data_IF_873471704723
#
_entry.id   IF_873471704723
#
_cell.length_a   1.000
_cell.length_b   1.000
_cell.length_c   1.000
_cell.angle_alpha   90.00
_cell.angle_beta   90.00
_cell.angle_gamma   90.00
#
_symmetry.space_group_name_H-M   'P 1'
#
loop_
_entity.id
_entity.type
_entity.pdbx_description
1 polymer ?
#
# COMPACT_ATOMS: atom_id res chain seq x y z
N UNK A 1 -18.11 -16.00 40.95
CA UNK A 1 -18.43 -16.73 39.93
C UNK A 1 -18.36 -15.90 38.73
N UNK A 2 -16.95 -16.17 37.81
CA UNK A 2 -16.69 -15.49 36.66
C UNK A 2 -17.71 -15.57 35.30
N UNK A 3 -18.16 -14.30 35.03
CA UNK A 3 -19.02 -14.81 33.74
C UNK A 3 -18.81 -15.53 32.56
N UNK A 4 -18.85 -16.43 32.25
CA UNK A 4 -18.19 -17.32 31.33
C UNK A 4 -18.70 -17.23 30.08
N UNK A 5 -17.71 -16.34 29.30
CA UNK A 5 -18.33 -15.92 27.73
C UNK A 5 -18.35 -16.99 27.28
N UNK A 6 -19.26 -17.70 26.65
CA UNK A 6 -19.55 -18.60 25.57
C UNK A 6 -19.55 -17.87 24.22
N UNK A 7 -17.96 -17.97 23.86
CA UNK A 7 -17.96 -17.24 22.76
C UNK A 7 -18.67 -18.48 21.56
N UNK A 8 -20.06 -17.92 20.78
CA UNK A 8 -20.61 -18.19 20.04
C UNK A 8 -19.86 -18.94 18.75
N UNK A 9 -19.81 -20.14 18.43
CA UNK A 9 -18.92 -20.80 17.53
C UNK A 9 -19.21 -20.29 15.98
N UNK A 10 -20.32 -19.63 15.80
CA UNK A 10 -20.72 -18.89 14.79
C UNK A 10 -19.58 -17.74 14.51
N UNK A 11 -19.37 -16.76 15.57
CA UNK A 11 -18.65 -15.98 15.78
C UNK A 11 -17.00 -15.95 15.35
N UNK A 12 -16.56 -16.87 16.30
CA UNK A 12 -15.57 -17.84 15.88
C UNK A 12 -15.07 -18.09 14.74
N UNK A 13 -15.61 -18.81 13.99
CA UNK A 13 -15.90 -19.19 12.63
C UNK A 13 -15.45 -18.30 11.45
N UNK A 14 -16.43 -16.89 11.82
CA UNK A 14 -16.64 -16.05 10.94
C UNK A 14 -15.27 -14.60 11.14
N UNK A 15 -14.39 -14.72 12.41
CA UNK A 15 -13.51 -14.32 12.93
C UNK A 15 -12.43 -14.80 11.99
N UNK A 16 -12.23 -16.48 12.36
CA UNK A 16 -10.79 -16.90 11.45
C UNK A 16 -10.85 -16.96 10.06
N UNK A 17 -12.06 -16.70 9.22
CA UNK A 17 -12.40 -16.72 8.08
C UNK A 17 -11.72 -15.18 7.22
N UNK A 18 -12.26 -14.35 8.37
CA UNK A 18 -12.21 -12.93 7.56
C UNK A 18 -10.72 -12.67 8.17
N UNK A 19 -9.93 -13.21 9.24
CA UNK A 19 -8.09 -13.03 9.59
C UNK A 19 -7.39 -14.04 8.08
N UNK A 20 -8.18 -15.34 7.91
CA UNK A 20 -7.58 -15.77 6.97
C UNK A 20 -7.86 -15.42 5.27
N UNK A 21 -8.95 -14.61 5.13
CA UNK A 21 -8.89 -13.70 3.96
C UNK A 21 -7.71 -12.72 3.95
N UNK A 22 -7.77 -12.35 5.07
CA UNK A 22 -7.11 -10.68 5.17
C UNK A 22 -5.12 -11.27 4.50
N UNK A 23 -4.88 -12.26 5.16
CA UNK A 23 -3.66 -12.57 5.64
C UNK A 23 -3.08 -13.34 4.04
N UNK A 24 -4.36 -13.96 3.23
CA UNK A 24 -4.17 -14.33 1.92
C UNK A 24 -4.03 -13.21 0.60
N UNK A 25 -5.45 -12.16 1.09
CA UNK A 25 -4.92 -10.77 0.45
C UNK A 25 -4.06 -9.89 0.57
N UNK A 26 -3.64 -10.15 1.58
CA UNK A 26 -1.98 -9.23 2.02
C UNK A 26 -0.65 -10.40 1.15
N UNK A 27 -0.88 -11.59 0.96
CA UNK A 27 0.32 -12.31 0.73
C UNK A 27 0.36 -12.33 -1.09
N UNK A 28 -1.64 -12.43 -1.61
CA UNK A 28 -1.30 -12.42 -3.09
C UNK A 28 -1.09 -10.87 -3.44
N UNK A 29 -0.94 -9.33 -2.64
CA UNK A 29 -1.10 -8.33 -3.20
C UNK A 29 0.56 -8.49 -3.27
N UNK A 30 1.24 -8.86 -2.18
CA UNK A 30 3.18 -8.59 -2.01
C UNK A 30 3.64 -9.58 -3.22
N UNK A 31 2.89 -10.69 -3.53
CA UNK A 31 4.00 -11.62 -5.00
C UNK A 31 3.10 -10.91 -5.59
N UNK A 32 1.97 -10.32 -6.80
CA UNK A 32 1.59 -10.07 -7.49
C UNK A 32 2.76 -8.45 -7.54
N UNK A 33 3.37 -7.76 -6.77
CA UNK A 33 3.83 -6.70 -6.54
C UNK A 33 5.38 -7.22 -6.93
N UNK A 34 5.75 -7.66 -6.50
CA UNK A 34 7.02 -9.27 -7.01
C UNK A 34 6.79 -9.30 -8.46
N UNK A 35 6.15 -9.43 -8.77
CA UNK A 35 5.76 -9.60 -10.34
C UNK A 35 5.74 -8.75 -11.53
N UNK A 36 5.19 -7.96 -10.96
CA UNK A 36 5.13 -6.55 -11.33
C UNK A 36 5.70 -5.32 -10.99
N UNK A 37 6.94 -5.49 -10.61
CA UNK A 37 7.74 -4.30 -10.05
C UNK A 37 7.79 -2.88 -11.22
N UNK A 38 8.59 -3.23 -11.91
CA UNK A 38 8.62 -2.52 -12.75
C UNK A 38 6.98 -1.62 -14.40
N UNK A 39 6.41 -2.70 -14.18
CA UNK A 39 5.04 -1.83 -14.59
C UNK A 39 4.02 -1.42 -13.74
N UNK A 40 4.22 -1.80 -12.71
CA UNK A 40 3.42 -1.09 -11.87
C UNK A 40 4.48 0.26 -11.16
N UNK A 41 5.27 0.46 -11.03
CA UNK A 41 6.22 1.49 -10.67
C UNK A 41 6.19 2.82 -11.33
N UNK A 42 6.02 2.15 -12.71
CA UNK A 42 5.58 3.22 -13.69
C UNK A 42 4.20 3.82 -13.93
N UNK A 43 3.39 3.10 -13.80
CA UNK A 43 1.42 3.23 -13.65
C UNK A 43 1.24 4.26 -12.52
N UNK A 44 2.03 3.54 -11.33
CA UNK A 44 1.92 4.77 -9.97
C UNK A 44 2.41 6.22 -10.41
N UNK A 45 3.78 5.88 -10.51
CA UNK A 45 4.59 7.80 -11.27
C UNK A 45 3.80 7.94 -12.22
N UNK A 46 3.44 7.55 -13.40
CA UNK A 46 2.55 8.46 -13.95
C UNK A 46 1.40 9.20 -14.27
N UNK A 47 0.90 8.21 -13.12
CA UNK A 47 -0.70 8.49 -12.35
C UNK A 47 -0.43 9.52 -11.46
N UNK A 48 0.58 10.01 -10.38
CA UNK A 48 0.48 10.98 -9.81
C UNK A 48 1.00 12.13 -10.36
N UNK A 49 1.84 12.18 -10.98
CA UNK A 49 1.66 13.02 -12.24
C UNK A 49 1.11 13.69 -12.76
N UNK A 50 0.42 13.02 -13.59
CA UNK A 50 -0.64 12.89 -14.34
C UNK A 50 -2.06 13.70 -13.40
N UNK A 51 -2.18 13.26 -12.40
CA UNK A 51 -3.19 14.28 -11.90
C UNK A 51 -2.44 15.42 -10.88
N UNK A 52 -1.31 15.69 -11.00
CA UNK A 52 -0.60 16.89 -9.96
C UNK A 52 -0.51 16.83 -8.72
N UNK A 53 -0.57 15.15 -8.21
CA UNK A 53 -0.31 14.88 -6.88
C UNK A 53 0.91 14.66 -6.30
N UNK A 54 1.81 14.82 -7.46
CA UNK A 54 3.28 15.18 -7.41
C UNK A 54 3.91 15.64 -8.20
N UNK A 55 4.21 16.74 -8.20
CA UNK A 55 5.37 17.92 -8.50
C UNK A 55 6.74 17.14 -8.50
N UNK A 56 7.34 17.06 -9.76
CA UNK A 56 8.77 16.38 -9.79
C UNK A 56 9.57 16.78 -11.21
N UNK A 57 10.71 16.94 -11.14
CA UNK A 57 11.46 17.60 -12.66
C UNK A 57 12.11 16.27 -13.11
N UNK A 58 12.14 15.15 -12.48
CA UNK A 58 11.95 13.71 -13.61
C UNK A 58 10.74 12.99 -13.00
N UNK A 59 10.23 12.16 -13.97
CA UNK A 59 9.67 11.03 -13.64
C UNK A 59 10.24 10.02 -14.03
N UNK A 60 11.09 10.04 -14.57
CA UNK A 60 11.92 8.90 -14.37
C UNK A 60 12.57 8.59 -13.05
N UNK A 61 13.13 9.63 -12.34
CA UNK A 61 13.84 8.99 -10.92
C UNK A 61 12.27 9.00 -10.39
N UNK A 62 11.48 9.83 -10.49
CA UNK A 62 10.02 9.44 -9.53
C UNK A 62 10.16 7.75 -9.20
N UNK A 63 9.86 7.02 -10.32
CA UNK A 63 9.66 5.92 -10.99
C UNK A 63 10.43 5.09 -10.50
N UNK A 64 11.96 5.65 -10.85
CA UNK A 64 13.41 4.55 -9.93
C UNK A 64 12.88 4.63 -8.53
N UNK A 65 12.18 5.69 -7.68
CA UNK A 65 12.50 5.53 -6.32
C UNK A 65 11.32 4.73 -6.13
N UNK A 66 9.94 4.72 -6.59
CA UNK A 66 9.03 4.02 -6.07
C UNK A 66 9.16 2.36 -6.62
N UNK A 67 9.55 2.22 -7.62
CA UNK A 67 10.54 0.66 -8.00
C UNK A 67 11.52 0.26 -7.21
N UNK A 68 12.37 1.05 -6.67
CA UNK A 68 13.50 0.55 -5.46
C UNK A 68 12.64 0.57 -3.87
N UNK A 69 11.35 1.15 -4.07
CA UNK A 69 10.53 0.94 -2.80
C UNK A 69 10.13 -0.13 -2.31
N UNK A 70 8.73 -0.86 -3.64
CA UNK A 70 8.54 -1.92 -4.03
C UNK A 70 9.54 -3.49 -3.80
N UNK A 71 10.61 -2.99 -4.41
CA UNK A 71 12.07 -4.07 -4.40
C UNK A 71 11.95 -4.18 -3.06
N UNK A 72 12.02 -3.41 -2.19
CA UNK A 72 12.57 -3.29 -0.94
C UNK A 72 11.20 -4.09 0.37
N UNK A 73 10.08 -3.66 0.01
CA UNK A 73 8.93 -3.89 0.04
C UNK A 73 8.97 -5.34 0.11
N UNK A 74 9.22 -5.82 -0.77
CA UNK A 74 8.98 -7.54 -0.83
C UNK A 74 10.03 -8.35 0.03
N UNK A 75 10.99 -7.70 0.27
CA UNK A 75 11.86 -8.92 1.02
C UNK A 75 11.75 -7.89 2.80
N UNK A 76 10.72 -7.37 2.95
CA UNK A 76 10.74 -6.79 4.52
C UNK A 76 9.70 -8.25 5.08
N UNK A 77 9.79 -8.05 6.79
CA UNK A 77 9.36 -8.99 7.01
C UNK A 77 7.59 -8.42 7.26
N UNK A 78 7.09 -8.97 7.97
CA UNK A 78 5.24 -8.33 8.16
C UNK A 78 5.12 -7.67 9.59
N UNK A 79 6.19 -7.54 10.37
CA UNK A 79 6.22 -6.60 11.21
C UNK A 79 7.07 -5.44 10.75
N UNK A 80 8.08 -5.15 9.88
CA UNK A 80 8.47 -4.34 9.31
C UNK A 80 7.60 -3.39 8.69
N UNK A 81 6.67 -4.02 7.76
CA UNK A 81 5.78 -3.76 7.13
C UNK A 81 4.44 -2.64 7.61
N UNK A 82 4.47 -3.43 8.97
CA UNK A 82 2.93 -3.05 9.58
C UNK A 82 3.47 -1.74 10.41
N UNK A 83 4.98 -1.63 10.84
CA UNK A 83 5.83 -0.73 11.41
C UNK A 83 5.82 0.48 10.56
N UNK A 84 6.13 0.17 9.49
CA UNK A 84 6.13 1.44 8.18
C UNK A 84 4.74 1.86 8.45
N UNK A 85 3.47 1.29 8.12
CA UNK A 85 2.60 2.06 7.97
C UNK A 85 1.62 2.39 8.84
N UNK A 86 2.66 2.29 10.34
CA UNK A 86 1.66 2.49 11.58
C UNK A 86 1.31 3.92 11.30
N UNK A 87 1.38 5.13 10.68
CA UNK A 87 1.02 5.94 10.76
C UNK A 87 -0.17 6.37 10.21
N UNK A 88 -0.48 5.47 9.12
CA UNK A 88 -1.39 5.70 8.42
C UNK A 88 -2.12 4.34 8.54
N UNK A 89 -2.82 3.41 9.26
CA UNK A 89 -3.33 2.39 9.69
C UNK A 89 -5.10 2.86 9.50
N UNK A 90 -5.12 3.71 9.76
CA UNK A 90 -6.50 4.37 9.87
C UNK A 90 -6.53 5.07 8.78
N UNK A 91 -5.84 5.55 7.57
CA UNK A 91 -6.59 6.62 6.59
C UNK A 91 -7.50 5.69 6.05
N UNK A 92 -7.67 4.80 5.83
CA UNK A 92 -8.63 3.63 4.89
C UNK A 92 -9.08 2.49 5.70
N UNK A 93 -10.22 1.91 5.91
CA UNK A 93 -10.96 1.20 6.66
C UNK A 93 -10.48 -0.42 6.22
N UNK A 94 -10.61 -0.67 4.99
CA UNK A 94 -9.59 -1.82 4.39
C UNK A 94 -8.64 -1.73 3.25
N UNK A 95 -7.56 -1.20 3.80
CA UNK A 95 -6.51 -0.87 3.14
C UNK A 95 -5.85 -1.99 2.41
N UNK A 96 -5.38 -2.12 0.83
CA UNK A 96 -4.19 -2.67 0.86
C UNK A 96 -3.00 -2.54 0.58
N UNK A 97 -2.01 -3.17 1.30
CA UNK A 97 -0.63 -3.02 2.28
C UNK A 97 0.00 -2.40 1.17
N UNK A 98 0.28 -2.73 -0.44
CA UNK A 98 1.37 -2.25 -1.12
C UNK A 98 0.91 -0.57 -1.41
N UNK A 99 -0.32 -0.72 -1.32
CA UNK A 99 -0.66 0.83 -1.76
C UNK A 99 -0.07 1.80 -0.53
N UNK A 100 -0.79 0.95 0.69
CA UNK A 100 -0.49 2.22 1.82
C UNK A 100 0.90 2.29 2.40
N UNK A 101 1.90 0.82 2.09
CA UNK A 101 3.20 1.34 2.07
C UNK A 101 3.67 2.54 1.57
N UNK A 102 3.27 2.62 -0.05
CA UNK A 102 3.72 3.42 -1.24
C UNK A 102 3.11 4.93 -0.91
N UNK A 103 2.06 5.15 -0.55
CA UNK A 103 1.32 6.09 0.13
C UNK A 103 2.37 6.89 1.33
N UNK A 104 2.78 5.79 2.50
CA UNK A 104 3.57 6.47 3.45
C UNK A 104 4.88 6.53 2.78
N UNK A 105 5.71 5.69 2.05
CA UNK A 105 6.53 6.53 1.07
C UNK A 105 6.90 7.67 0.50
N UNK A 106 5.68 7.82 -0.31
CA UNK A 106 5.45 9.68 -0.68
C UNK A 106 4.92 10.40 0.11
N UNK A 107 4.59 10.34 1.36
CA UNK A 107 4.24 11.33 2.34
C UNK A 107 5.52 11.72 3.01
N UNK A 108 6.36 10.94 3.15
CA UNK A 108 7.38 10.86 4.45
C UNK A 108 9.20 10.92 4.01
N UNK A 109 8.93 9.95 2.57
CA UNK A 109 10.25 10.22 2.15
C UNK A 109 10.46 10.52 0.85
N UNK A 110 9.26 10.57 -0.32
CA UNK A 110 9.65 11.00 -1.72
C UNK A 110 9.83 12.80 -1.13
N UNK A 111 8.71 13.21 -0.16
CA UNK A 111 8.82 14.77 -0.25
C UNK A 111 10.16 15.22 0.29
N UNK A 112 11.08 14.94 0.58
CA UNK A 112 12.54 15.12 0.60
C UNK A 112 13.65 15.01 -0.71
N UNK A 113 13.17 14.31 -1.45
CA UNK A 113 13.69 13.97 -2.46
C UNK A 113 13.97 15.40 -3.47
N UNK A 114 15.60 15.35 -3.89
CA UNK A 114 16.23 16.34 -4.31
C UNK A 114 15.17 16.58 -5.82
N UNK A 115 14.59 15.63 -6.44
CA UNK A 115 13.97 15.80 -7.99
C UNK A 115 12.43 15.86 -7.82
N UNK A 116 12.03 15.81 -5.94
CA UNK A 116 10.50 16.53 -5.93
C UNK A 116 10.67 17.45 -5.99
N UNK A 117 9.56 18.63 -6.48
CA UNK A 117 9.47 19.98 -6.21
C UNK A 117 8.44 20.13 -5.12
N UNK A 118 7.67 19.52 -4.64
CA UNK A 118 6.11 19.07 -4.21
C UNK A 118 5.19 18.26 -4.18
N UNK A 119 4.64 18.20 -3.21
CA UNK A 119 3.36 16.98 -2.95
C UNK A 119 2.24 17.46 -2.77
N UNK A 120 0.85 17.35 -3.47
CA UNK A 120 -0.61 18.08 -3.25
C UNK A 120 -1.07 16.87 -2.93
N UNK A 121 -2.23 17.07 -2.82
CA UNK A 121 -3.57 16.62 -2.51
C UNK A 121 -3.34 16.08 -1.18
N UNK A 122 -4.73 15.37 -0.44
CA UNK A 122 -4.61 15.09 0.83
C UNK A 122 -4.56 13.51 0.75
N UNK A 123 -4.13 13.17 1.93
CA UNK A 123 -3.35 11.55 2.14
C UNK A 123 -4.53 10.55 1.48
N UNK A 124 -5.53 10.71 1.80
CA UNK A 124 -6.59 10.17 0.83
C UNK A 124 -6.42 9.68 -0.65
N UNK A 125 -6.57 10.82 -1.13
CA UNK A 125 -6.23 11.20 -2.38
C UNK A 125 -5.16 10.70 -3.31
N UNK A 126 -3.74 10.74 -2.57
CA UNK A 126 -2.82 10.44 -2.69
C UNK A 126 -2.96 8.55 -2.47
N UNK A 127 -3.79 7.90 -1.92
CA UNK A 127 -3.95 6.75 -1.57
C UNK A 127 -4.63 5.98 -2.29
N UNK A 128 -5.97 6.56 -3.02
CA UNK A 128 -7.26 6.17 -3.62
C UNK A 128 -6.54 6.39 -5.36
N UNK A 129 -5.49 7.22 -5.83
CA UNK A 129 -4.55 7.67 -6.87
C UNK A 129 -4.10 6.38 -7.47
N UNK A 130 -2.63 5.61 -6.07
CA UNK A 130 -2.17 4.77 -6.17
C UNK A 130 -2.88 3.01 -6.01
N UNK A 131 -3.91 3.50 -5.31
CA UNK A 131 -4.32 2.10 -5.15
C UNK A 131 -5.51 1.89 -6.17
N UNK A 132 -5.76 2.38 -6.75
CA UNK A 132 -6.19 2.54 -8.51
C UNK A 132 -5.47 2.05 -9.34
N UNK A 133 -4.12 2.25 -9.25
CA UNK A 133 -2.99 1.77 -10.01
C UNK A 133 -2.28 0.17 -9.92
N UNK A 134 -2.47 -0.07 -8.41
CA UNK A 134 -2.43 -1.23 -7.92
C UNK A 134 -3.22 -2.27 -8.52
N UNK A 135 -4.64 -1.83 -8.02
CA UNK A 135 -5.90 -2.72 -8.09
C UNK A 135 -6.18 -3.60 -9.51
N UNK A 136 -5.40 -2.79 -10.82
CA UNK A 136 -5.11 -3.34 -12.27
C UNK A 136 -4.54 -4.56 -12.47
N UNK A 137 -3.37 -5.01 -11.61
CA UNK A 137 -3.06 -5.53 -11.58
C UNK A 137 -3.12 -6.57 -10.39
N UNK A 138 -3.88 -6.75 -9.65
CA UNK A 138 -4.74 -7.96 -8.69
C UNK A 138 -5.29 -8.59 -9.34
N UNK A 139 -5.42 -10.25 -9.28
CA UNK A 139 -6.63 -10.98 -9.65
C UNK A 139 -7.51 -10.49 -9.38
N UNK A 140 -8.84 -10.56 -9.87
CA UNK A 140 -10.12 -10.93 -9.45
C UNK A 140 -10.26 -11.91 -8.82
N UNK A 141 -10.43 -11.93 -7.58
CA UNK A 141 -10.12 -12.93 -6.19
C UNK A 141 -12.36 -12.88 -6.08
#
# INVERSE_FOLDING_TARGET
MGKVFRTNNKESMLLSRIESSKEKERRISIETARDNLEPMSNAISQKLVENSLVETTSKNSLQEQIEKKLEKLVKLDDFEIDYQIAPFRELVQNPNVISLVVTAFVLETLIDHKDVIDIYGSDDEIYHCINTQVQKFMPNI
#
